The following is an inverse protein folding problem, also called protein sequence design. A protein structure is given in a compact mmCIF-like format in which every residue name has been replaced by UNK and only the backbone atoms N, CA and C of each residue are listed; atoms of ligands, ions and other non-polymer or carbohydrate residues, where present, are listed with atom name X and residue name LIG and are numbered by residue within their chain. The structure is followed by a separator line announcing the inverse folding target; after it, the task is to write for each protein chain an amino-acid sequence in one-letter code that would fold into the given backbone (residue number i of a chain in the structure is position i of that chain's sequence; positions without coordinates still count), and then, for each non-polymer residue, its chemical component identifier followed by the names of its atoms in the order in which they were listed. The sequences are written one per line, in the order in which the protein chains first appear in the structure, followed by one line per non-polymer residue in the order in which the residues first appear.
data_IF_062471592118
#
_entry.id   IF_062471592118
#
_cell.length_a   1.000
_cell.length_b   1.000
_cell.length_c   1.000
_cell.angle_alpha   90.00
_cell.angle_beta   90.00
_cell.angle_gamma   90.00
#
_symmetry.space_group_name_H-M   'P 1'
#
loop_
_entity.id
_entity.type
_entity.pdbx_description
1 polymer ?
#
# COMPACT_ATOMS: atom_id res chain seq x y z
N UNK A 1 -6.69 -2.63 3.73
CA UNK A 1 -6.31 -3.17 2.13
C UNK A 1 -6.44 -4.84 2.07
N UNK A 2 -5.47 -5.21 3.04
CA UNK A 2 -5.40 -7.04 2.92
C UNK A 2 -6.92 -7.37 3.26
N UNK A 3 -7.70 -7.24 4.24
CA UNK A 3 -8.88 -7.56 5.19
C UNK A 3 -10.15 -6.89 3.16
N UNK A 4 -9.77 -6.05 2.49
CA UNK A 4 -10.46 -5.77 1.77
C UNK A 4 -10.53 -6.52 0.44
N UNK A 5 -9.16 -7.00 0.29
CA UNK A 5 -8.66 -7.97 -0.98
C UNK A 5 -9.17 -9.12 -0.51
N UNK A 6 -9.02 -9.94 0.69
CA UNK A 6 -9.77 -10.45 0.88
C UNK A 6 -11.37 -10.81 0.74
N UNK A 7 -11.92 -9.98 1.49
CA UNK A 7 -13.34 -9.91 1.11
C UNK A 7 -13.69 -9.83 -0.67
N UNK A 8 -13.19 -8.83 -1.16
CA UNK A 8 -13.40 -9.01 -2.44
C UNK A 8 -13.10 -10.28 -3.47
N UNK A 9 -12.26 -10.97 -3.26
CA UNK A 9 -11.90 -12.30 -3.26
C UNK A 9 -13.24 -13.32 -3.03
N UNK A 10 -13.03 -13.21 -2.04
CA UNK A 10 -14.09 -14.28 -1.34
C UNK A 10 -15.51 -14.31 -1.28
N UNK A 11 -15.89 -13.32 -0.67
CA UNK A 11 -17.17 -13.46 -0.14
C UNK A 11 -18.06 -12.45 -1.23
N UNK A 12 -17.55 -11.77 -1.87
CA UNK A 12 -17.93 -11.20 -3.48
C UNK A 12 -18.31 -12.22 -4.72
N UNK A 13 -17.05 -12.85 -4.80
CA UNK A 13 -17.06 -13.93 -5.77
C UNK A 13 -17.95 -15.09 -5.33
N UNK A 14 -18.18 -15.63 -4.49
CA UNK A 14 -18.94 -16.65 -4.00
C UNK A 14 -20.41 -16.19 -3.93
N UNK A 15 -20.51 -14.84 -3.36
CA UNK A 15 -22.16 -14.20 -3.78
C UNK A 15 -22.72 -14.07 -4.96
N UNK A 16 -21.78 -13.76 -5.86
CA UNK A 16 -21.92 -14.11 -7.37
C UNK A 16 -22.41 -15.35 -7.73
N UNK A 17 -21.49 -16.35 -7.44
CA UNK A 17 -21.60 -17.49 -7.91
C UNK A 17 -23.32 -17.67 -7.50
N UNK A 18 -23.46 -17.82 -6.16
CA UNK A 18 -24.86 -18.05 -5.82
C UNK A 18 -25.75 -17.42 -6.45
N UNK A 19 -25.66 -16.27 -7.11
CA UNK A 19 -26.78 -15.60 -7.24
C UNK A 19 -27.09 -16.16 -8.66
N UNK A 20 -25.92 -16.27 -9.68
CA UNK A 20 -25.63 -16.81 -11.10
C UNK A 20 -26.48 -18.50 -10.65
N UNK A 21 -26.32 -19.11 -9.65
CA UNK A 21 -26.71 -20.54 -9.78
C UNK A 21 -28.38 -20.61 -9.45
N UNK A 22 -28.57 -18.95 -8.46
CA UNK A 22 -30.25 -19.14 -8.60
C UNK A 22 -31.03 -18.68 -9.56
N UNK A 23 -30.56 -17.99 -10.98
CA UNK A 23 -30.90 -17.77 -12.44
C UNK A 23 -30.94 -16.44 -12.15
N UNK A 24 -30.58 -15.41 -10.85
CA UNK A 24 -30.56 -13.94 -10.53
C UNK A 24 -29.82 -13.39 -11.69
N UNK A 25 -30.25 -12.10 -12.45
CA UNK A 25 -29.40 -11.29 -12.96
C UNK A 25 -28.91 -10.40 -12.95
N UNK A 26 -27.64 -10.62 -11.95
CA UNK A 26 -27.00 -10.27 -11.40
C UNK A 26 -26.09 -9.52 -12.67
N UNK A 27 -26.26 -7.61 -12.36
CA UNK A 27 -25.06 -7.16 -13.14
C UNK A 27 -23.78 -7.02 -12.78
N UNK A 28 -23.22 -6.94 -13.66
CA UNK A 28 -21.44 -7.02 -13.77
C UNK A 28 -20.94 -6.07 -12.36
N UNK A 29 -21.00 -6.38 -11.61
CA UNK A 29 -20.35 -5.35 -10.77
C UNK A 29 -19.36 -5.24 -10.53
N UNK A 30 -18.28 -4.59 -11.14
CA UNK A 30 -17.18 -4.40 -11.17
C UNK A 30 -16.58 -4.23 -9.75
N UNK A 31 -16.13 -5.11 -8.96
CA UNK A 31 -15.69 -5.00 -7.18
C UNK A 31 -14.17 -4.33 -7.62
N UNK A 32 -14.02 -3.15 -6.93
CA UNK A 32 -12.74 -2.45 -7.26
C UNK A 32 -11.57 -3.58 -6.60
N UNK A 33 -10.83 -3.42 -7.86
CA UNK A 33 -9.65 -3.98 -7.54
C UNK A 33 -8.20 -3.39 -6.68
N UNK A 34 -8.30 -3.91 -5.76
CA UNK A 34 -6.79 -3.14 -4.70
C UNK A 34 -5.58 -4.02 -4.36
N UNK A 35 -5.44 -5.00 -5.41
CA UNK A 35 -4.18 -5.74 -5.68
C UNK A 35 -2.98 -4.63 -6.02
N UNK A 36 -3.19 -3.44 -6.82
CA UNK A 36 -2.05 -2.60 -7.08
C UNK A 36 -2.25 -2.24 -5.49
N UNK A 37 -2.62 -1.69 -5.19
CA UNK A 37 -2.10 -1.53 -3.72
C UNK A 37 -1.43 -1.52 -2.85
N UNK A 38 -2.10 -3.14 -2.93
CA UNK A 38 -1.27 -4.25 -1.92
C UNK A 38 -0.04 -4.53 -2.24
N UNK A 39 0.23 -4.55 -3.95
CA UNK A 39 1.63 -4.92 -3.80
C UNK A 39 2.52 -3.96 -3.98
N UNK A 40 2.40 -2.48 -3.33
CA UNK A 40 2.75 -0.75 -4.06
C UNK A 40 3.16 -1.25 -1.99
N UNK A 41 2.21 -1.30 -1.38
CA UNK A 41 2.64 -1.58 0.49
C UNK A 41 3.43 -2.28 0.92
N UNK A 42 2.78 -4.15 0.71
CA UNK A 42 3.52 -5.36 1.11
C UNK A 42 4.00 -6.31 -0.31
N UNK A 43 3.77 -5.76 -1.30
CA UNK A 43 5.04 -6.31 -2.49
C UNK A 43 6.39 -7.20 -2.14
N UNK A 44 6.50 -7.40 -2.63
CA UNK A 44 8.30 -8.08 -2.69
C UNK A 44 9.00 -7.02 -2.93
N UNK A 45 8.77 -6.02 -3.80
CA UNK A 45 9.89 -4.65 -3.92
C UNK A 45 9.17 -3.17 -2.97
N UNK A 46 7.47 -3.54 -2.14
CA UNK A 46 7.07 -2.38 -1.78
C UNK A 46 7.60 -1.39 -1.04
N UNK A 47 6.54 -0.61 -0.29
CA UNK A 47 7.22 0.11 0.35
C UNK A 47 7.62 -0.53 1.68
N UNK A 48 7.43 -1.10 2.11
CA UNK A 48 7.85 -2.22 3.78
C UNK A 48 9.01 -2.54 3.49
N UNK A 49 9.57 -3.24 2.47
CA UNK A 49 10.75 -3.57 1.64
C UNK A 49 11.29 -2.67 1.75
N UNK A 50 11.35 -1.28 0.97
CA UNK A 50 12.19 -0.30 1.28
C UNK A 50 12.59 0.28 2.72
N UNK A 51 11.71 0.12 3.64
CA UNK A 51 11.94 0.87 4.78
C UNK A 51 12.83 -0.33 5.53
N UNK A 52 12.43 -1.47 5.35
CA UNK A 52 13.41 -2.30 5.99
C UNK A 52 14.72 -2.71 5.11
N UNK A 53 14.80 -2.73 3.95
CA UNK A 53 16.26 -1.93 3.45
C UNK A 53 16.78 -1.07 3.94
N UNK A 54 16.44 0.49 3.95
CA UNK A 54 16.86 1.89 4.89
C UNK A 54 17.71 1.70 6.33
N UNK A 55 16.54 0.89 7.19
CA UNK A 55 16.49 0.04 8.32
C UNK A 55 17.94 -0.65 8.75
N UNK A 56 17.95 -1.16 7.83
CA UNK A 56 19.29 -2.32 7.80
C UNK A 56 20.72 -1.59 7.62
N UNK A 57 20.73 -0.43 6.58
CA UNK A 57 21.88 0.07 6.59
C UNK A 57 22.29 1.02 8.05
N UNK A 58 23.78 0.98 8.20
CA UNK A 58 23.98 1.23 9.36
C UNK A 58 23.97 2.77 9.61
N UNK A 59 23.57 3.60 8.52
CA UNK A 59 23.82 5.40 8.20
C UNK A 59 22.22 5.43 7.54
N UNK A 60 21.28 4.53 7.47
CA UNK A 60 19.78 4.45 7.08
C UNK A 60 19.26 5.81 7.68
N UNK A 61 18.59 6.60 6.48
CA UNK A 61 17.49 7.56 7.68
C UNK A 61 16.00 8.03 6.80
N UNK A 62 15.12 8.38 7.77
CA UNK A 62 13.93 8.41 7.23
C UNK A 62 13.97 9.24 5.91
N UNK A 63 14.39 10.56 5.37
CA UNK A 63 14.72 10.70 4.30
C UNK A 63 15.62 9.93 3.27
N UNK A 64 16.16 8.88 3.40
CA UNK A 64 17.23 7.76 2.78
C UNK A 64 15.72 7.11 1.87
N UNK A 65 15.22 6.77 2.94
CA UNK A 65 13.76 5.70 2.94
C UNK A 65 12.66 6.53 2.15
N UNK A 66 12.64 7.56 2.20
CA UNK A 66 11.41 8.61 1.13
C UNK A 66 12.17 8.79 -0.26
N UNK A 67 13.47 8.83 -0.52
CA UNK A 67 14.24 9.45 -1.32
C UNK A 67 13.60 7.70 -2.40
N UNK A 68 14.21 6.54 -1.85
CA UNK A 68 14.17 5.67 -2.51
C UNK A 68 12.47 4.94 -2.64
N UNK A 69 11.87 5.25 -2.15
CA UNK A 69 10.18 5.41 -2.22
C UNK A 69 9.59 6.29 -3.43
N UNK A 70 10.43 7.47 -3.65
CA UNK A 70 10.02 8.22 -4.65
C UNK A 70 10.50 8.02 -5.76
N UNK A 71 11.73 7.72 -5.72
CA UNK A 71 12.54 6.94 -7.01
C UNK A 71 11.91 5.58 -7.32
N UNK A 72 11.24 4.60 -6.49
CA UNK A 72 10.85 3.61 -6.67
C UNK A 72 9.17 4.25 -7.52
N UNK A 73 8.58 4.42 -6.94
CA UNK A 73 7.21 4.46 -7.41
C UNK A 73 6.91 5.96 -8.05
N UNK A 74 7.13 6.99 -7.82
CA UNK A 74 6.63 8.74 -8.51
C UNK A 74 6.71 8.82 -9.93
N UNK A 75 5.49 8.68 -10.10
CA UNK A 75 5.08 8.47 -11.73
C UNK A 75 5.13 7.58 -12.58
N UNK A 76 5.19 6.12 -11.66
CA UNK A 76 5.65 4.77 -12.22
C UNK A 76 4.36 4.14 -11.19
N UNK A 77 3.69 4.40 -10.51
CA UNK A 77 3.00 3.40 -9.70
C UNK A 77 1.44 4.34 -9.58
N UNK A 78 0.50 3.76 -10.28
CA UNK A 78 -0.57 4.60 -10.08
C UNK A 78 -1.47 5.32 -8.58
N UNK A 79 -1.08 4.45 -7.57
CA UNK A 79 -1.34 4.13 -6.70
C UNK A 79 -0.57 5.11 -5.72
N UNK A 80 0.48 5.52 -5.84
CA UNK A 80 1.50 6.54 -5.74
C UNK A 80 1.73 8.08 -5.70
N UNK A 81 1.72 8.61 -5.22
CA UNK A 81 1.89 10.36 -5.22
C UNK A 81 2.91 10.69 -4.45
N UNK A 82 3.48 11.41 -5.25
CA UNK A 82 4.70 12.39 -3.86
C UNK A 82 3.98 14.05 -4.20
N UNK A 83 3.93 14.60 -2.74
CA UNK A 83 4.14 15.14 -1.73
C UNK A 83 5.02 16.61 -2.52
N UNK A 84 4.81 17.52 -3.45
CA UNK A 84 5.27 18.61 -3.95
C UNK A 84 6.23 19.43 -2.92
N UNK A 85 4.85 20.02 -2.04
CA UNK A 85 5.46 21.08 -1.45
C UNK A 85 6.28 20.10 0.18
N UNK A 86 6.15 19.25 0.45
CA UNK A 86 7.06 18.73 1.59
C UNK A 86 7.53 17.61 1.22
N UNK A 87 8.88 18.08 1.73
CA UNK A 87 10.01 17.28 1.09
C UNK A 87 10.28 15.25 1.67
N UNK A 88 9.48 14.95 2.51
CA UNK A 88 9.13 14.02 3.50
C UNK A 88 7.96 13.48 3.24
N UNK A 89 6.97 13.76 2.61
CA UNK A 89 5.81 13.22 2.31
C UNK A 89 5.09 12.68 1.33
N UNK A 90 4.21 11.49 1.48
CA UNK A 90 4.12 11.19 0.27
C UNK A 90 2.65 10.57 -0.18
N UNK A 91 1.52 10.37 -0.58
CA UNK A 91 0.31 10.05 -0.73
C UNK A 91 0.38 8.40 -1.18
N UNK A 92 -0.33 7.62 -0.67
CA UNK A 92 -1.21 6.51 -1.09
C UNK A 92 -2.59 6.84 -1.30
N UNK A 93 -2.75 6.11 -2.68
CA UNK A 93 -4.33 6.05 -3.05
C UNK A 93 -5.08 4.56 -2.69
N UNK A 94 -5.29 4.67 -1.23
CA UNK A 94 -6.18 3.57 -0.65
C UNK A 94 -7.46 3.15 -1.51
N UNK A 95 -8.03 2.39 -1.39
CA UNK A 95 -8.97 1.81 -1.88
C UNK A 95 -10.58 2.49 -1.17
N UNK A 96 -10.55 2.77 0.13
CA UNK A 96 -11.16 4.26 0.80
C UNK A 96 -10.73 5.38 0.51
N UNK A 97 -9.55 5.79 0.39
CA UNK A 97 -9.69 7.11 -0.06
C UNK A 97 -7.69 7.47 0.15
N UNK A 98 -7.49 8.51 -0.02
CA UNK A 98 -6.64 9.19 -0.26
C UNK A 98 -5.54 9.15 0.93
N UNK A 99 -4.22 8.75 1.69
CA UNK A 99 -3.76 8.43 2.55
C UNK A 99 -2.60 9.52 2.46
N UNK A 100 -2.13 10.55 3.19
CA UNK A 100 -1.11 11.20 3.32
C UNK A 100 -0.10 10.84 4.54
N UNK A 101 0.97 10.75 4.28
CA UNK A 101 2.36 9.92 5.23
C UNK A 101 3.68 10.73 5.22
N UNK A 102 4.11 10.96 6.45
CA UNK A 102 5.17 11.80 6.75
C UNK A 102 6.31 10.58 7.00
N UNK A 103 7.19 10.63 6.61
CA UNK A 103 7.83 9.51 6.46
C UNK A 103 9.17 9.81 8.15
N UNK A 104 9.14 10.99 8.81
CA UNK A 104 10.05 11.29 10.12
C UNK A 104 9.38 10.31 11.44
N UNK A 105 10.48 9.81 11.89
CA UNK A 105 10.50 9.11 12.66
C UNK A 105 9.76 7.19 12.58
N UNK A 106 9.73 6.81 10.81
CA UNK A 106 9.65 5.96 10.43
C UNK A 106 10.53 4.31 10.86
N UNK A 107 12.13 4.71 10.33
CA UNK A 107 13.13 4.10 10.86
C UNK A 107 13.17 3.47 12.53
N UNK A 108 12.97 4.49 13.16
CA UNK A 108 12.93 4.20 14.87
C UNK A 108 12.20 3.44 15.33
N UNK A 109 10.51 3.72 14.86
CA UNK A 109 9.36 2.89 14.94
C UNK A 109 9.70 1.59 14.42
N UNK A 110 10.12 1.17 13.23
CA UNK A 110 10.56 0.14 12.34
C UNK A 110 11.63 -1.23 13.46
N UNK A 111 11.87 -0.05 13.91
CA UNK A 111 13.45 -0.99 14.06
C UNK A 111 13.01 -1.62 15.83
N UNK A 112 12.14 -1.28 16.36
CA UNK A 112 11.80 -1.64 17.61
C UNK A 112 12.69 -2.29 18.36
N UNK A 113 13.92 -0.99 18.74
CA UNK A 113 14.94 -2.05 19.18
C UNK A 113 14.70 -1.20 20.60
N UNK A 114 13.99 -1.87 21.50
CA UNK A 114 14.38 -1.40 23.47
C UNK A 114 15.36 -1.43 23.62
N UNK A 115 15.11 0.04 24.34
CA UNK A 115 16.12 0.45 24.73
C UNK A 115 16.57 -0.27 26.18
N UNK A 116 18.47 -0.71 26.09
CA UNK A 116 18.82 -1.43 27.50
C UNK A 116 18.57 -0.27 28.78
#
# INVERSE_FOLDING_TARGET
ETLQGHYNEYIFKKDMEECRAEGIDVVDIKCPDNSPCLDLVAGPRGILVALDDECSLGKGTDMGFYESVVQRFDGKHPDFKKLKVARDTFIVHHYAGSVTYTVNGWLEKNRDTLKD
#
